data_IF_179591892921
#
_entry.id   IF_179591892921
#
_cell.length_a   1.000
_cell.length_b   1.000
_cell.length_c   1.000
_cell.angle_alpha   90.00
_cell.angle_beta   90.00
_cell.angle_gamma   90.00
#
_symmetry.space_group_name_H-M   'P 1'
#
loop_
_entity.id
_entity.type
_entity.pdbx_description
1 polymer ?
#
# COMPACT_ATOMS: atom_id res chain seq x y z
N UNK A 1 7.30 -19.53 16.06
CA UNK A 1 6.50 -18.94 14.70
C UNK A 1 7.28 -17.76 14.31
N UNK A 2 8.23 -18.13 13.41
CA UNK A 2 8.86 -16.58 12.87
C UNK A 2 8.02 -16.16 11.49
N UNK A 3 7.15 -14.93 11.77
CA UNK A 3 6.60 -14.54 10.66
C UNK A 3 7.49 -14.80 9.60
N UNK A 4 7.32 -14.87 8.80
CA UNK A 4 8.86 -14.86 7.26
C UNK A 4 7.82 -13.20 6.53
N UNK A 5 8.50 -12.33 7.17
CA UNK A 5 8.27 -10.75 6.61
C UNK A 5 8.56 -11.13 5.02
N UNK A 6 7.94 -11.54 4.23
CA UNK A 6 8.01 -11.38 2.62
C UNK A 6 8.83 -10.12 2.27
N UNK A 7 9.94 -9.54 2.41
CA UNK A 7 10.29 -8.49 2.43
C UNK A 7 10.08 -7.82 0.86
N UNK A 8 10.23 -8.63 0.21
CA UNK A 8 10.02 -8.22 -1.32
C UNK A 8 8.28 -7.63 -1.75
N UNK A 9 7.49 -8.50 -1.08
CA UNK A 9 5.64 -7.83 -0.35
C UNK A 9 5.68 -6.59 0.25
N UNK A 10 5.94 -6.29 1.44
CA UNK A 10 5.73 -5.22 2.26
C UNK A 10 6.83 -3.95 1.02
N UNK A 11 8.10 -4.73 0.43
CA UNK A 11 8.62 -3.49 -0.30
C UNK A 11 7.10 -2.96 -1.51
N UNK A 12 6.91 -4.27 -2.07
CA UNK A 12 5.94 -3.58 -2.84
C UNK A 12 4.82 -3.09 -2.51
N UNK A 13 4.23 -2.89 -1.16
CA UNK A 13 2.93 -2.51 -0.44
C UNK A 13 3.93 -0.75 -0.46
N UNK A 14 4.80 -0.62 0.01
CA UNK A 14 5.50 0.73 0.47
C UNK A 14 5.50 1.70 -0.87
N UNK A 15 6.36 1.13 -1.94
CA UNK A 15 5.70 1.46 -3.66
C UNK A 15 4.46 2.04 -3.98
N UNK A 16 4.07 1.23 -3.07
CA UNK A 16 2.61 1.07 -3.73
C UNK A 16 1.46 2.41 -3.46
N UNK A 17 2.10 2.59 -2.17
CA UNK A 17 1.69 3.26 -1.02
C UNK A 17 2.20 4.80 -1.76
N UNK A 18 3.79 4.81 -1.80
CA UNK A 18 3.95 5.89 -1.98
C UNK A 18 3.54 6.75 -3.66
N UNK A 19 3.10 5.47 -4.71
CA UNK A 19 2.79 6.10 -5.72
C UNK A 19 1.22 6.66 -5.46
N UNK A 20 0.84 6.10 -4.95
CA UNK A 20 -1.32 5.94 -5.27
C UNK A 20 -1.66 6.99 -4.25
N UNK A 21 -0.64 7.09 -2.63
CA UNK A 21 -0.90 8.00 -2.02
C UNK A 21 -0.40 8.76 -1.39
N UNK A 22 -0.29 10.43 -1.89
CA UNK A 22 1.17 11.01 -1.61
C UNK A 22 0.91 11.70 -0.64
N UNK A 23 -0.33 11.53 0.39
CA UNK A 23 -0.53 12.50 1.72
C UNK A 23 0.47 11.51 2.65
N UNK A 24 0.83 10.32 2.46
CA UNK A 24 1.66 9.62 3.11
C UNK A 24 2.85 10.26 3.38
N UNK A 25 3.19 10.60 2.78
CA UNK A 25 4.71 11.71 2.85
C UNK A 25 4.81 12.62 4.11
N UNK A 26 3.38 13.18 4.34
CA UNK A 26 3.32 14.24 5.12
C UNK A 26 2.36 13.46 6.40
N UNK A 27 1.48 12.91 6.73
CA UNK A 27 0.75 12.25 7.29
C UNK A 27 1.16 10.77 8.00
N UNK A 28 0.91 10.82 8.96
CA UNK A 28 1.01 8.97 10.17
C UNK A 28 0.46 8.18 9.75
N UNK A 29 0.27 7.18 9.06
CA UNK A 29 -0.22 6.23 8.81
C UNK A 29 -0.49 5.26 9.79
N UNK A 30 -1.57 5.35 10.53
CA UNK A 30 -1.87 4.85 11.60
C UNK A 30 -2.14 3.42 11.41
N UNK A 31 -2.51 2.81 9.98
CA UNK A 31 -2.55 1.21 9.92
C UNK A 31 -1.39 0.45 9.68
N UNK A 32 0.02 1.71 9.23
CA UNK A 32 0.72 0.89 8.88
C UNK A 32 2.19 2.38 9.31
N UNK A 33 2.21 1.75 10.85
CA UNK A 33 3.42 2.95 11.61
C UNK A 33 4.55 2.74 11.31
N UNK A 34 5.37 1.38 10.56
CA UNK A 34 6.42 1.75 10.56
C UNK A 34 6.73 2.17 8.61
N UNK A 35 5.54 2.61 7.65
CA UNK A 35 5.28 3.20 6.51
C UNK A 35 6.77 5.05 6.82
N UNK A 36 7.86 4.65 6.04
CA UNK A 36 8.85 5.37 5.59
C UNK A 36 8.87 5.79 4.29
N UNK A 37 7.94 7.10 4.15
CA UNK A 37 8.50 7.48 3.00
C UNK A 37 9.62 7.92 2.03
N UNK A 38 10.64 7.98 2.58
CA UNK A 38 12.14 8.34 2.35
C UNK A 38 12.47 7.23 1.16
N UNK A 39 12.35 5.76 2.33
CA UNK A 39 12.52 4.50 1.99
C UNK A 39 11.83 4.01 0.72
N UNK A 40 10.60 4.56 0.66
CA UNK A 40 9.41 3.96 0.03
C UNK A 40 9.97 4.87 -1.50
N UNK A 41 9.91 5.89 -1.53
CA UNK A 41 10.48 6.55 -2.28
C UNK A 41 11.97 5.99 -2.98
N UNK A 42 12.89 5.78 -2.45
CA UNK A 42 14.22 5.43 -3.02
C UNK A 42 13.67 4.03 -3.80
N UNK A 43 12.94 3.10 -2.95
CA UNK A 43 12.68 1.30 -3.62
C UNK A 43 11.90 1.60 -4.86
N UNK A 44 11.20 3.07 -5.11
CA UNK A 44 10.51 3.13 -6.33
C UNK A 44 11.44 4.08 -7.07
N UNK A 45 12.41 4.29 -7.13
CA UNK A 45 13.56 4.78 -7.70
C UNK A 45 14.46 3.78 -8.37
N UNK A 46 14.86 2.95 -7.93
CA UNK A 46 15.48 1.77 -7.99
C UNK A 46 15.08 0.48 -8.62
N UNK A 47 13.51 0.48 -8.32
CA UNK A 47 12.16 -0.46 -9.37
C UNK A 47 10.80 0.45 -9.31
N UNK A 48 10.66 0.99 -10.30
CA UNK A 48 9.24 1.83 -10.59
C UNK A 48 8.19 0.99 -11.11
N UNK A 49 8.67 -0.33 -11.25
CA UNK A 49 7.88 -1.11 -11.33
C UNK A 49 6.84 -1.41 -10.38
N UNK A 50 5.57 -1.75 -10.36
CA UNK A 50 4.60 -2.18 -9.37
C UNK A 50 4.28 -3.57 -9.42
N UNK A 51 4.21 -3.97 -8.87
CA UNK A 51 4.53 -5.93 -9.11
C UNK A 51 2.81 -6.07 -7.60
N UNK A 52 1.88 -5.84 -8.34
CA UNK A 52 0.64 -5.90 -7.41
C UNK A 52 -0.01 -7.46 -7.14
N UNK A 53 1.09 -8.41 -7.78
CA UNK A 53 0.70 -10.09 -7.52
C UNK A 53 0.86 -10.29 -6.25
N UNK A 54 2.15 -9.51 -5.89
CA UNK A 54 2.73 -10.17 -4.91
C UNK A 54 2.58 -9.28 -3.54
N UNK A 55 1.05 -8.83 -4.06
CA UNK A 55 0.76 -7.84 -2.72
C UNK A 55 -0.83 -8.84 -2.21
N UNK A 56 -0.17 -9.75 -1.04
CA UNK A 56 -0.55 -10.23 -0.32
C UNK A 56 -2.19 -9.74 0.33
N UNK A 57 -3.43 -10.59 0.28
CA UNK A 57 -4.52 -10.03 0.92
C UNK A 57 -4.21 -9.46 2.38
N UNK A 58 -3.48 -9.28 2.97
CA UNK A 58 -2.78 -8.74 3.98
C UNK A 58 -3.07 -7.12 3.96
N UNK A 59 -1.98 -6.93 2.52
CA UNK A 59 -1.35 -5.72 2.29
C UNK A 59 -2.48 -5.11 1.68
N UNK A 60 -3.28 -5.43 1.16
CA UNK A 60 -4.78 -5.45 0.55
C UNK A 60 -5.71 -4.49 1.52
N UNK A 61 -5.63 -5.03 2.82
CA UNK A 61 -6.20 -4.51 4.11
C UNK A 61 -6.02 -3.40 4.57
N UNK A 62 -4.47 -3.56 4.15
CA UNK A 62 -3.57 -2.12 4.79
C UNK A 62 -3.90 -1.13 3.54
N UNK A 63 -4.01 -1.52 2.56
CA UNK A 63 -4.42 -0.59 1.56
C UNK A 63 -5.60 0.24 1.68
N UNK A 64 -6.98 -0.45 1.93
CA UNK A 64 -7.97 -0.15 1.95
C UNK A 64 -8.14 0.76 3.05
N UNK A 65 -7.40 0.41 4.32
CA UNK A 65 -7.46 1.48 5.22
C UNK A 65 -6.60 2.48 5.55
N UNK A 66 -5.79 2.58 4.77
CA UNK A 66 -4.81 3.93 4.07
C UNK A 66 -5.99 4.89 3.41
N UNK A 67 -6.66 4.06 2.25
CA UNK A 67 -7.70 4.46 1.36
C UNK A 67 -8.76 5.18 2.40
N UNK A 68 -9.03 4.84 3.05
CA UNK A 68 -9.96 5.29 4.37
C UNK A 68 -9.66 6.08 5.47
N UNK A 69 -8.47 6.28 5.67
CA UNK A 69 -7.81 7.38 6.35
C UNK A 69 -8.06 8.60 5.48
N UNK A 70 -6.96 8.37 4.16
CA UNK A 70 -7.11 9.64 3.37
C UNK A 70 -8.40 10.12 3.07
N UNK A 71 -9.47 9.40 2.79
CA UNK A 71 -10.98 10.30 2.51
C UNK A 71 -11.16 10.62 3.89
N UNK A 72 -11.27 10.66 5.07
CA UNK A 72 -11.49 10.90 6.15
C UNK A 72 -10.55 12.21 6.35
N UNK A 73 -9.35 12.27 5.75
CA UNK A 73 -8.63 13.29 5.54
C UNK A 73 -9.04 14.48 4.74
N UNK A 74 -9.91 13.65 3.73
CA UNK A 74 -10.36 14.80 2.90
C UNK A 74 -9.18 14.65 1.30
N UNK A 75 -8.78 13.78 1.15
CA UNK A 75 -8.00 13.81 0.33
C UNK A 75 -8.65 12.62 -0.54
N UNK A 76 -8.97 13.05 -1.60
CA UNK A 76 -9.57 12.73 -3.28
C UNK A 76 -8.21 11.18 -3.71
N UNK A 77 -8.40 10.44 -3.12
CA UNK A 77 -7.84 9.48 -3.64
C UNK A 77 -8.15 8.54 -4.92
N UNK A 78 -7.27 8.68 -6.32
CA UNK A 78 -7.92 7.44 -6.97
C UNK A 78 -7.17 6.31 -7.10
N UNK A 79 -8.38 5.19 -6.22
CA UNK A 79 -7.86 3.96 -6.49
C UNK A 79 -7.58 3.31 -7.59
N UNK A 80 -6.64 2.57 -7.56
CA UNK A 80 -6.47 2.25 -9.09
C UNK A 80 -7.47 0.77 -9.23
N UNK A 81 -7.81 0.15 -10.15
CA UNK A 81 -8.68 -1.14 -10.66
C UNK A 81 -7.87 -2.29 -9.98
N UNK A 82 -6.60 -2.31 -9.31
CA UNK A 82 -5.96 -3.41 -9.24
C UNK A 82 -7.31 -4.28 -7.74
N UNK A 83 -7.67 -3.31 -6.77
CA UNK A 83 -8.06 -3.47 -5.64
C UNK A 83 -9.51 -4.05 -6.11
N UNK A 84 -9.97 -4.25 -7.36
CA UNK A 84 -11.30 -4.29 -7.68
C UNK A 84 -11.55 -6.12 -7.78
N UNK A 85 -10.61 -6.57 -8.27
CA UNK A 85 -10.18 -8.31 -8.21
C UNK A 85 -10.29 -8.50 -7.68
N UNK A 86 -9.72 -8.37 -6.61
CA UNK A 86 -9.59 -9.54 -5.13
C UNK A 86 -11.24 -9.05 -4.45
N UNK A 87 -11.67 -8.39 -4.47
CA UNK A 87 -13.09 -8.19 -4.45
C UNK A 87 -14.26 -9.51 -4.76
N UNK A 88 -13.51 -9.61 -6.02
CA UNK A 88 -14.42 -11.15 -6.36
C UNK A 88 -13.72 -12.19 -6.08
N UNK A 89 -12.51 -12.11 -5.78
CA UNK A 89 -12.37 -13.34 -5.55
C UNK A 89 -12.46 -13.73 -3.44
N UNK A 90 -13.27 -12.90 -2.90
CA UNK A 90 -13.43 -13.01 -1.55
C UNK A 90 -15.02 -13.27 -1.15
N UNK A 91 -15.47 -13.16 -2.20
CA UNK A 91 -17.12 -13.39 -2.46
C UNK A 91 -17.97 -15.04 -3.26
N UNK A 92 -16.77 -15.99 -3.12
CA UNK A 92 -17.07 -16.92 -3.36
C UNK A 92 -16.63 -18.04 -2.23
#
# INVERSE_FOLDING_TARGET
MAMTLNLRADRELWKYIFVHYPFSSSLHLSVLPDYNHVWAEQLYREDPELHPELLTPRHQRIIKAVARQGRVMGVQIKQPSAVKECELAVSR
#
